data_IF_738288911111
#
_entry.id   IF_738288911111
#
_cell.length_a   1.000
_cell.length_b   1.000
_cell.length_c   1.000
_cell.angle_alpha   90.00
_cell.angle_beta   90.00
_cell.angle_gamma   90.00
#
_symmetry.space_group_name_H-M   'P 1'
#
loop_
_entity.id
_entity.type
_entity.pdbx_description
1 polymer ?
#
# COMPACT_ATOMS: atom_id res chain seq x y z
N UNK A 1 9.29 15.95 -51.23
CA UNK A 1 9.20 14.46 -50.84
C UNK A 1 9.18 14.66 -48.78
N UNK A 2 7.64 14.45 -48.36
CA UNK A 2 8.02 14.05 -46.73
C UNK A 2 8.27 12.82 -46.31
N UNK A 3 9.35 12.91 -45.49
CA UNK A 3 9.44 11.65 -44.52
C UNK A 3 9.33 12.02 -43.12
N UNK A 4 7.71 11.28 -42.54
CA UNK A 4 7.51 11.17 -41.62
C UNK A 4 8.29 9.67 -41.21
N UNK A 5 9.50 9.41 -40.66
CA UNK A 5 10.01 8.23 -39.13
C UNK A 5 9.67 8.96 -37.93
N UNK A 6 8.61 8.32 -37.49
CA UNK A 6 7.86 7.75 -36.36
C UNK A 6 8.46 6.27 -35.81
N UNK A 7 9.26 6.78 -35.23
CA UNK A 7 10.03 5.59 -34.38
C UNK A 7 10.17 6.01 -33.18
N UNK A 8 9.06 6.25 -32.02
CA UNK A 8 9.11 6.53 -30.57
C UNK A 8 10.39 5.50 -29.90
N UNK A 9 11.06 5.75 -28.94
CA UNK A 9 11.98 4.92 -28.48
C UNK A 9 11.14 3.99 -27.54
N UNK A 10 11.08 2.59 -27.15
CA UNK A 10 10.20 2.29 -26.41
C UNK A 10 11.33 2.94 -25.02
N UNK A 11 10.78 3.26 -24.20
CA UNK A 11 11.14 3.72 -23.13
C UNK A 11 10.84 1.88 -22.38
N UNK A 12 11.65 1.43 -21.82
CA UNK A 12 11.41 0.00 -20.97
C UNK A 12 10.57 0.80 -19.76
N UNK A 13 9.36 0.58 -19.98
CA UNK A 13 8.32 0.80 -18.09
C UNK A 13 9.23 0.35 -17.21
N UNK A 14 10.28 0.10 -16.39
CA UNK A 14 10.61 -0.53 -15.57
C UNK A 14 9.25 -0.21 -14.72
N UNK A 15 8.50 -1.47 -13.68
CA UNK A 15 7.53 -1.38 -13.19
C UNK A 15 9.09 -1.34 -11.50
N UNK A 16 8.27 -0.82 -10.82
CA UNK A 16 8.62 -0.85 -9.38
C UNK A 16 8.07 -1.79 -8.92
N UNK A 17 8.93 -2.98 -8.43
CA UNK A 17 8.86 -4.22 -7.64
C UNK A 17 8.86 -4.93 -6.42
N UNK A 18 9.54 -3.37 -6.24
CA UNK A 18 9.62 -3.39 -4.65
C UNK A 18 10.26 -1.64 -4.21
N UNK A 19 9.53 -1.99 -2.73
CA UNK A 19 9.67 -0.07 -2.17
C UNK A 19 11.71 -0.70 -1.76
N UNK A 20 12.21 0.60 -2.62
CA UNK A 20 14.04 0.92 -2.03
C UNK A 20 13.74 0.44 -0.57
N UNK A 21 15.36 0.31 0.01
CA UNK A 21 15.71 -0.34 1.06
C UNK A 21 15.41 0.77 2.52
N UNK A 22 14.61 -0.21 3.28
CA UNK A 22 14.06 0.45 4.57
C UNK A 22 14.54 1.52 4.94
N UNK A 23 14.17 2.46 4.84
CA UNK A 23 14.96 4.33 5.78
C UNK A 23 15.63 3.43 7.40
N UNK A 24 16.69 3.27 7.69
CA UNK A 24 17.08 3.66 9.22
C UNK A 24 15.81 3.96 9.79
N UNK A 25 15.52 3.70 10.83
CA UNK A 25 14.13 4.44 11.72
C UNK A 25 14.45 5.53 12.29
N UNK A 26 15.55 6.46 11.64
CA UNK A 26 16.31 7.74 12.67
C UNK A 26 15.90 9.24 11.79
N UNK A 27 14.94 9.07 10.74
CA UNK A 27 14.39 10.49 10.19
C UNK A 27 13.51 11.53 10.27
N UNK A 28 13.22 11.54 11.69
CA UNK A 28 12.04 12.00 12.69
C UNK A 28 11.60 13.50 12.07
N UNK A 29 11.15 13.93 10.87
CA UNK A 29 10.93 15.14 10.55
C UNK A 29 9.02 15.09 10.10
N UNK A 30 8.46 14.40 9.68
CA UNK A 30 6.83 14.74 9.66
C UNK A 30 6.38 14.57 10.83
N UNK A 31 5.28 15.46 11.09
CA UNK A 31 4.20 15.55 12.20
C UNK A 31 4.08 14.18 12.60
N UNK A 32 3.88 13.68 13.97
CA UNK A 32 3.87 12.68 14.37
C UNK A 32 2.33 12.20 13.98
N UNK A 33 2.45 10.68 12.78
CA UNK A 33 1.32 10.63 11.97
C UNK A 33 0.49 9.42 13.16
N UNK A 34 1.35 9.24 14.14
CA UNK A 34 0.84 8.20 15.07
C UNK A 34 0.85 8.73 16.51
N UNK A 35 0.63 10.03 16.46
CA UNK A 35 0.80 10.59 18.27
C UNK A 35 -0.77 10.37 18.97
N UNK A 36 -1.32 9.26 18.25
CA UNK A 36 -2.64 8.45 18.77
C UNK A 36 -2.14 6.63 18.61
N UNK A 37 -1.70 5.97 19.20
CA UNK A 37 -1.74 4.70 18.46
C UNK A 37 -3.17 4.09 18.03
N UNK A 38 -3.30 4.12 16.54
CA UNK A 38 -4.48 4.17 16.66
C UNK A 38 -4.64 2.19 16.55
N UNK A 39 -6.06 2.05 17.35
CA UNK A 39 -6.36 0.81 17.44
C UNK A 39 -6.78 -0.17 16.03
N UNK A 40 -7.36 0.23 15.36
CA UNK A 40 -7.41 -0.82 14.08
C UNK A 40 -6.47 0.00 12.68
N UNK A 41 -5.53 -0.96 11.82
CA UNK A 41 -4.91 -0.73 10.67
C UNK A 41 -6.43 -1.71 9.64
N UNK A 42 -6.92 -0.86 8.87
CA UNK A 42 -7.10 -1.73 7.43
C UNK A 42 -5.86 -1.79 6.38
N UNK A 43 -5.67 -2.93 6.44
CA UNK A 43 -5.07 -3.25 4.82
C UNK A 43 -5.69 -3.52 4.11
N UNK A 44 -5.19 -3.53 2.89
CA UNK A 44 -5.92 -3.98 1.63
C UNK A 44 -4.88 -4.11 0.55
N UNK A 45 -3.55 -3.99 0.38
CA UNK A 45 -2.53 -4.39 -0.64
C UNK A 45 -1.58 -5.68 0.21
N UNK A 46 -0.40 -5.30 -0.01
CA UNK A 46 0.70 -5.70 0.19
C UNK A 46 1.05 -6.12 1.81
N UNK A 47 0.36 -5.63 2.60
CA UNK A 47 0.32 -5.96 3.99
C UNK A 47 -0.60 -7.26 4.48
N UNK A 48 -1.82 -7.28 3.11
CA UNK A 48 -2.61 -8.83 3.39
C UNK A 48 -1.34 -10.40 3.65
N UNK A 49 -0.72 -9.79 3.28
CA UNK A 49 0.53 -11.61 2.61
C UNK A 49 1.01 -11.55 4.35
N UNK A 50 1.10 -12.80 4.63
CA UNK A 50 1.59 -13.28 5.93
C UNK A 50 3.11 -13.10 5.45
N UNK A 51 3.76 -13.33 4.22
CA UNK A 51 5.02 -13.28 4.24
C UNK A 51 5.77 -11.67 4.58
N UNK A 52 4.92 -11.17 4.11
CA UNK A 52 5.18 -9.02 4.35
C UNK A 52 5.36 -8.68 5.97
N UNK A 53 4.18 -9.43 6.25
CA UNK A 53 3.77 -9.26 7.57
C UNK A 53 4.98 -9.76 8.81
N UNK A 54 5.51 -11.18 8.49
CA UNK A 54 6.63 -11.58 9.06
C UNK A 54 7.73 -11.23 9.03
N UNK A 55 8.20 -10.56 7.33
CA UNK A 55 9.20 -9.98 7.66
C UNK A 55 9.58 -8.15 8.20
N UNK A 56 7.79 -7.52 8.39
CA UNK A 56 7.88 -6.94 8.86
C UNK A 56 8.36 -6.70 10.34
N UNK A 57 7.20 -7.49 10.94
CA UNK A 57 6.69 -7.50 12.63
C UNK A 57 7.58 -9.02 12.91
N UNK A 58 8.23 -9.14 12.63
CA UNK A 58 8.47 -10.92 13.16
C UNK A 58 7.57 -11.78 13.74
N UNK A 59 6.19 -11.56 13.25
CA UNK A 59 4.86 -12.22 13.78
C UNK A 59 3.68 -11.66 12.54
N UNK A 60 2.56 -12.59 12.55
CA UNK A 60 1.05 -12.30 11.75
C UNK A 60 0.46 -11.56 12.58
N UNK A 61 -0.08 -10.60 12.61
CA UNK A 61 -1.07 -10.05 13.35
C UNK A 61 -2.43 -10.75 13.25
N UNK A 62 -3.49 -11.12 13.76
CA UNK A 62 -4.73 -11.62 13.71
C UNK A 62 -5.39 -10.48 12.43
N UNK A 63 -5.84 -10.88 11.34
CA UNK A 63 -6.69 -10.22 10.53
C UNK A 63 -8.11 -10.33 10.39
N UNK A 64 -9.11 -9.34 10.62
CA UNK A 64 -10.57 -9.51 10.38
C UNK A 64 -10.73 -8.92 8.51
N UNK A 65 -11.38 -10.15 7.97
CA UNK A 65 -11.78 -9.50 6.65
C UNK A 65 -13.06 -8.31 6.52
N UNK A 66 -13.10 -7.33 6.04
CA UNK A 66 -13.67 -5.78 6.60
C UNK A 66 -14.00 -5.57 4.68
N UNK A 67 -14.84 -4.68 4.67
CA UNK A 67 -14.97 -3.82 3.55
C UNK A 67 -15.72 -2.43 3.28
N UNK A 68 -14.65 -1.51 3.14
CA UNK A 68 -15.23 0.22 2.97
C UNK A 68 -15.50 0.49 2.13
N UNK A 69 -16.85 1.16 1.89
CA UNK A 69 -17.48 1.95 1.02
C UNK A 69 -16.83 3.10 0.52
N UNK A 70 -17.11 3.48 -0.63
CA UNK A 70 -16.30 4.97 -1.14
C UNK A 70 -15.02 4.74 -1.45
N UNK A 71 -14.54 3.62 -1.78
CA UNK A 71 -12.83 3.55 -2.03
C UNK A 71 -12.32 2.37 -3.13
N UNK A 72 -11.52 2.15 -3.75
CA UNK A 72 -11.34 1.14 -4.38
C UNK A 72 -9.47 0.73 -4.25
N UNK A 73 -9.39 -0.15 -4.49
CA UNK A 73 -7.93 -0.57 -4.73
C UNK A 73 -7.43 -0.44 -5.82
N UNK A 74 -6.73 0.64 -6.02
CA UNK A 74 -5.86 0.56 -7.75
C UNK A 74 -4.69 0.09 -7.73
N UNK A 75 -4.45 -0.20 -9.62
CA UNK A 75 -3.40 -0.50 -9.83
C UNK A 75 -2.61 1.59 -9.86
N UNK A 76 -1.21 1.67 -9.71
CA UNK A 76 -0.41 2.80 -9.60
C UNK A 76 0.23 2.65 -11.04
N UNK A 77 0.60 3.82 -11.67
CA UNK A 77 0.99 3.63 -12.84
C UNK A 77 2.66 3.20 -12.43
N UNK A 78 3.52 1.98 -13.36
CA UNK A 78 5.16 2.14 -12.68
C UNK A 78 4.92 1.44 -11.62
N UNK A 79 3.75 0.99 -10.48
CA UNK A 79 4.68 0.67 -9.10
C UNK A 79 3.79 -1.30 -9.52
N UNK A 80 4.31 -1.93 -9.00
CA UNK A 80 3.76 -3.50 -8.72
C UNK A 80 1.98 -3.45 -7.71
N UNK A 81 2.78 -2.29 -6.60
CA UNK A 81 1.75 -2.61 -5.33
C UNK A 81 0.52 -1.35 -5.38
N UNK A 82 -0.37 -1.53 -4.53
CA UNK A 82 -2.10 -0.88 -4.78
C UNK A 82 -1.86 0.20 -4.36
N UNK A 83 -2.35 1.39 -4.75
CA UNK A 83 -3.40 2.56 -3.71
C UNK A 83 -4.68 2.22 -3.38
N UNK A 84 -4.89 2.81 -2.58
CA UNK A 84 -6.29 2.98 -1.58
C UNK A 84 -6.92 4.34 -2.59
N UNK A 85 -7.86 4.87 -3.32
CA UNK A 85 -8.03 5.65 -3.67
C UNK A 85 -10.07 6.32 -3.54
N UNK A 86 -10.06 7.63 -3.54
CA UNK A 86 -12.04 7.04 -3.33
C UNK A 86 -12.65 6.62 -4.57
N UNK A 87 -14.09 6.18 -4.74
CA UNK A 87 -14.44 5.39 -5.92
C UNK A 87 -16.19 5.54 -5.40
N UNK A 88 -16.89 4.87 -6.25
CA UNK A 88 -18.32 4.80 -6.14
C UNK A 88 -18.69 3.15 -5.31
N UNK A 89 -17.66 2.53 -5.89
CA UNK A 89 -17.69 1.15 -5.26
C UNK A 89 -16.84 0.83 -3.74
N UNK A 90 -16.73 -0.42 -3.19
CA UNK A 90 -16.27 -0.56 -2.14
C UNK A 90 -14.54 -0.80 -1.89
N UNK A 91 -13.54 -1.22 -1.33
CA UNK A 91 -12.20 -1.74 -1.05
C UNK A 91 -12.65 -2.86 0.10
N UNK A 92 -12.04 -4.49 -0.23
CA UNK A 92 -11.87 -5.45 0.74
C UNK A 92 -10.75 -5.69 0.95
N UNK A 93 -10.42 -5.64 2.48
CA UNK A 93 -9.02 -5.74 2.73
C UNK A 93 -9.71 -6.94 4.19
N UNK A 94 -8.83 -6.35 5.18
CA UNK A 94 -8.44 -6.68 6.76
C UNK A 94 -8.59 -5.77 7.80
N UNK A 95 -8.94 -6.08 8.96
CA UNK A 95 -9.11 -5.19 9.75
C UNK A 95 -7.44 -5.60 10.60
N UNK A 96 -6.34 -5.07 10.87
CA UNK A 96 -5.56 -5.65 11.86
C UNK A 96 -5.23 -5.01 13.40
N UNK A 97 -5.63 -5.49 14.41
CA UNK A 97 -5.70 -5.10 15.64
C UNK A 97 -4.57 -5.21 16.50
N UNK A 98 -4.23 -4.97 17.55
CA UNK A 98 -3.27 -5.09 18.80
C UNK A 98 -1.84 -5.00 17.94
N UNK A 99 -1.67 -3.91 17.48
CA UNK A 99 -0.16 -3.59 17.37
C UNK A 99 -0.11 -2.58 18.10
N UNK A 100 1.01 -2.67 18.94
CA UNK A 100 2.15 -2.07 19.74
C UNK A 100 2.59 -1.06 18.64
N UNK A 101 2.88 0.31 19.89
CA UNK A 101 3.48 1.47 18.91
C UNK A 101 4.57 1.36 18.24
N UNK A 102 5.50 0.46 18.41
CA UNK A 102 6.83 -0.06 17.73
C UNK A 102 6.44 -0.50 16.43
N UNK A 103 5.58 -1.36 16.11
CA UNK A 103 4.92 -2.03 15.19
C UNK A 103 4.41 -0.98 14.53
N UNK A 104 3.37 -0.43 14.74
CA UNK A 104 2.89 1.12 14.44
C UNK A 104 3.93 2.09 13.60
N UNK A 105 4.97 2.32 14.39
CA UNK A 105 6.31 2.82 13.49
C UNK A 105 6.72 2.10 12.46
N UNK A 106 7.07 0.85 12.44
CA UNK A 106 7.49 -0.40 11.41
C UNK A 106 6.78 -0.18 10.04
N UNK A 107 5.52 -0.55 10.46
CA UNK A 107 4.67 -0.30 9.35
C UNK A 107 4.28 1.34 8.75
N UNK A 108 4.61 2.49 9.95
CA UNK A 108 4.45 3.67 9.20
C UNK A 108 5.96 4.15 8.26
N UNK A 109 6.97 3.81 9.16
CA UNK A 109 8.41 3.56 8.14
C UNK A 109 8.56 2.69 6.99
N UNK A 110 7.54 1.44 6.44
CA UNK A 110 7.34 0.76 5.37
C UNK A 110 6.94 1.98 4.64
N UNK A 111 5.67 2.54 4.90
CA UNK A 111 4.86 2.98 3.98
C UNK A 111 5.38 4.06 2.70
N UNK A 112 5.59 4.41 1.62
CA UNK A 112 6.05 5.60 1.19
C UNK A 112 5.38 7.20 1.50
N UNK A 113 6.11 7.85 1.63
CA UNK A 113 5.98 9.81 1.72
C UNK A 113 4.19 10.03 0.75
N UNK A 114 4.50 9.21 0.09
CA UNK A 114 2.69 9.43 -0.81
C UNK A 114 1.53 9.19 -0.52
N UNK A 115 1.52 8.04 0.68
CA UNK A 115 0.40 7.27 1.63
C UNK A 115 0.29 8.40 2.80
N UNK A 116 -0.71 8.89 3.11
CA UNK A 116 -1.46 9.68 4.12
C UNK A 116 -2.58 8.65 4.87
N UNK A 117 -2.50 8.75 6.50
CA UNK A 117 -2.77 8.17 7.54
C UNK A 117 -4.37 8.70 7.50
N UNK A 118 -5.56 7.60 6.88
CA UNK A 118 -6.76 8.15 6.66
C UNK A 118 -7.67 7.78 7.59
N UNK A 119 -8.16 8.06 8.42
CA UNK A 119 -9.59 7.42 9.31
C UNK A 119 -10.87 7.26 8.36
N UNK A 120 -10.95 6.10 8.10
CA UNK A 120 -12.02 4.98 7.69
C UNK A 120 -13.25 4.75 8.69
N UNK A 121 -13.88 4.62 7.91
CA UNK A 121 -15.70 3.74 8.52
C UNK A 121 -15.52 2.90 7.46
N UNK A 122 -15.85 1.57 8.27
CA UNK A 122 -16.00 0.09 7.24
C UNK A 122 -17.86 0.10 7.20
N UNK A 123 -17.99 -0.58 6.34
CA UNK A 123 -19.40 -1.12 6.17
C UNK A 123 -20.09 -1.37 7.26
N UNK A 124 -19.52 -1.71 8.54
CA UNK A 124 -20.15 -2.32 9.45
C UNK A 124 -20.11 -1.78 10.70
N UNK A 125 -20.01 -0.30 9.79
CA UNK A 125 -19.55 0.65 11.47
C UNK A 125 -18.05 0.76 12.01
N UNK A 126 -17.40 -0.25 12.00
CA UNK A 126 -16.10 0.32 12.69
C UNK A 126 -15.43 1.18 12.16
N UNK A 127 -14.85 1.86 13.20
CA UNK A 127 -13.69 3.06 12.60
C UNK A 127 -12.39 2.42 12.42
N UNK A 128 -11.75 2.69 11.89
CA UNK A 128 -9.95 2.24 11.21
C UNK A 128 -9.56 2.97 10.84
N UNK A 129 -8.18 2.83 10.42
CA UNK A 129 -7.25 3.95 10.01
C UNK A 129 -6.24 3.08 8.59
N UNK A 130 -6.00 3.69 7.53
CA UNK A 130 -5.36 3.44 6.28
C UNK A 130 -4.60 4.36 5.59
N UNK A 131 -3.64 3.33 5.28
CA UNK A 131 -2.70 3.90 4.46
C UNK A 131 -3.16 4.58 2.92
N UNK A 132 -3.64 5.70 2.56
CA UNK A 132 -4.29 6.04 1.63
C UNK A 132 -3.35 7.30 0.66
N UNK A 133 -3.14 6.99 -0.95
CA UNK A 133 -2.37 7.42 -1.24
C UNK A 133 -3.08 8.88 -1.75
N UNK A 134 -2.07 10.21 -1.63
CA UNK A 134 -2.27 11.40 -2.48
C UNK A 134 -1.74 11.49 -3.56
N UNK A 135 -2.11 11.23 -4.35
CA UNK A 135 -1.10 11.32 -5.77
C UNK A 135 -2.25 11.43 -6.86
N UNK A 136 -1.94 12.02 -7.82
CA UNK A 136 -2.88 12.66 -9.29
C UNK A 136 -4.15 11.53 -9.69
N UNK A 137 -4.57 11.98 -10.05
CA UNK A 137 -5.85 11.10 -10.13
C UNK A 137 -5.25 10.01 -11.58
N UNK A 138 -4.46 10.94 -12.41
CA UNK A 138 -4.04 10.69 -13.64
C UNK A 138 -2.43 9.69 -13.71
N UNK A 139 -2.06 9.32 -12.16
CA UNK A 139 -1.33 8.54 -12.27
C UNK A 139 -1.62 6.89 -12.01
N UNK A 140 -2.81 7.22 -11.28
CA UNK A 140 -4.15 6.04 -10.99
C UNK A 140 -4.55 5.08 -12.01
N UNK A 141 -4.52 4.09 -12.50
CA UNK A 141 -4.85 2.95 -13.51
C UNK A 141 -6.07 3.20 -13.32
N UNK A 142 -7.06 2.82 -14.88
CA UNK A 142 -8.29 2.57 -14.67
C UNK A 142 -8.71 1.26 -13.76
N UNK A 143 -7.75 0.14 -13.93
CA UNK A 143 -7.90 -1.19 -13.40
C UNK A 143 -7.86 -0.96 -11.96
N UNK A 144 -8.12 -1.94 -11.13
CA UNK A 144 -8.19 -2.55 -9.90
C UNK A 144 -6.90 -3.51 -9.67
N UNK A 145 -6.29 -3.32 -8.12
CA UNK A 145 -5.16 -4.17 -8.60
C UNK A 145 -5.43 -5.50 -7.96
N UNK A 146 -4.57 -6.37 -8.69
CA UNK A 146 -4.97 -7.46 -8.82
C UNK A 146 -3.89 -8.40 -7.26
N UNK A 147 -4.29 -9.11 -6.78
CA UNK A 147 -4.14 -9.74 -5.59
C UNK A 147 -2.83 -10.82 -6.13
N UNK A 148 -4.08 -11.76 -6.73
CA UNK A 148 -3.02 -13.42 -6.94
C UNK A 148 -1.93 -12.79 -8.17
N UNK A 149 -2.65 -11.85 -9.27
CA UNK A 149 -1.55 -11.42 -10.33
C UNK A 149 -0.20 -11.00 -9.55
N UNK A 150 -0.33 -10.22 -8.25
CA UNK A 150 0.97 -9.81 -7.61
C UNK A 150 1.54 -10.50 -6.69
N UNK A 151 0.95 -11.83 -6.26
CA UNK A 151 1.32 -12.80 -5.02
C UNK A 151 2.23 -13.79 -6.27
N UNK A 152 1.22 -13.85 -7.82
CA UNK A 152 2.18 -15.01 -8.48
C UNK A 152 3.82 -14.17 -9.12
N UNK A 153 3.49 -13.01 -9.11
CA UNK A 153 4.99 -12.25 -10.31
C UNK A 153 6.32 -11.52 -9.12
N UNK A 154 5.32 -10.77 -7.95
CA UNK A 154 5.86 -10.25 -7.46
C UNK A 154 6.15 -10.19 -6.30
N UNK A 155 5.40 -10.93 -5.47
CA UNK A 155 5.69 -10.99 -3.86
C UNK A 155 7.36 -11.76 -3.11
N UNK A 156 7.77 -12.92 -3.75
CA UNK A 156 8.61 -13.11 -3.24
C UNK A 156 9.84 -12.03 -3.54
N UNK A 157 9.96 -11.34 -4.91
CA UNK A 157 10.86 -10.42 -4.95
C UNK A 157 10.64 -8.87 -3.67
N UNK A 158 9.19 -8.81 -3.42
CA UNK A 158 9.24 -8.17 -2.50
C UNK A 158 9.09 -8.27 -1.57
N UNK A 159 9.14 -9.66 -1.05
CA UNK A 159 9.45 -10.03 0.70
C UNK A 159 11.06 -9.67 0.51
N UNK A 160 11.62 -10.23 -0.30
CA UNK A 160 13.04 -9.99 -0.11
C UNK A 160 14.01 -8.52 -0.09
N UNK A 161 13.01 -7.73 -0.71
CA UNK A 161 13.30 -5.81 -0.14
C UNK A 161 12.60 -5.54 1.02
N UNK A 162 11.43 -6.49 1.69
CA UNK A 162 10.83 -6.00 2.96
C UNK A 162 11.21 -6.19 4.07
N UNK A 163 12.49 -6.59 4.13
CA UNK A 163 12.96 -7.60 5.16
C UNK A 163 13.64 -6.21 5.90
N UNK A 164 13.60 -5.93 7.12
CA UNK A 164 14.22 -4.95 7.82
C UNK A 164 15.88 -5.31 8.48
#
# INVERSE_FOLDING_TARGET
>A
MTRVSAFAAREEFVIDVGKGPMPSAADNSSPDRLAEAPEALFVYGSLLFPEVLLALLDRVPVGVPTVVDGWRVAELAGHSYPVLVPASSSARGRIITGLGMDEWRVIDAFEDEFYELHRLTTTDGRVCWAYAATVPPENVTAGDWDMEYFSDHYLADFVAGSRA
#
